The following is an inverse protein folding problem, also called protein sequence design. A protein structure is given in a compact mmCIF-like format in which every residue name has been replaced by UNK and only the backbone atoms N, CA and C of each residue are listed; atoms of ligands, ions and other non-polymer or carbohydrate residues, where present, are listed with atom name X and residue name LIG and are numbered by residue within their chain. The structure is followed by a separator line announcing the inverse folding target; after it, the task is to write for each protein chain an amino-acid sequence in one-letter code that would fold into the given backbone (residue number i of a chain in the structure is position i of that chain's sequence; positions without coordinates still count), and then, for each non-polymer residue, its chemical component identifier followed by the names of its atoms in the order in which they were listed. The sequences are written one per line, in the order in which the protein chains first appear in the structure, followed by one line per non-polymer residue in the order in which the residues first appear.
data_IF_670147221659
#
_entry.id   IF_670147221659
#
_cell.length_a   1.000
_cell.length_b   1.000
_cell.length_c   1.000
_cell.angle_alpha   90.00
_cell.angle_beta   90.00
_cell.angle_gamma   90.00
#
_symmetry.space_group_name_H-M   'P 1'
#
loop_
_entity.id
_entity.type
_entity.pdbx_description
1 polymer ?
#
# COMPACT_ATOMS: atom_id res chain seq x y z
N UNK A 1 21.08 0.50 9.44
CA UNK A 1 22.05 0.22 9.08
C UNK A 1 22.98 0.69 9.12
N UNK A 2 24.36 0.79 8.64
CA UNK A 2 25.81 1.70 8.66
C UNK A 2 24.98 2.49 8.05
N UNK A 3 24.64 2.27 6.82
CA UNK A 3 24.29 3.93 5.68
C UNK A 3 22.57 4.13 5.52
N UNK A 4 21.92 3.55 6.68
CA UNK A 4 20.63 4.28 7.27
C UNK A 4 20.94 6.05 7.56
N UNK A 5 20.10 6.85 6.60
CA UNK A 5 19.55 8.46 7.22
C UNK A 5 19.38 7.87 8.50
N UNK A 6 19.47 8.99 9.23
CA UNK A 6 18.76 8.69 10.76
C UNK A 6 17.90 9.98 10.39
N UNK A 7 17.32 10.93 9.55
CA UNK A 7 16.32 12.05 9.55
C UNK A 7 15.39 11.73 9.53
N UNK A 8 14.95 10.88 8.16
CA UNK A 8 13.78 9.35 8.22
C UNK A 8 13.48 8.65 9.62
N UNK A 9 14.88 8.07 10.09
CA UNK A 9 13.96 7.50 11.10
C UNK A 9 13.96 8.37 12.77
N UNK A 10 14.06 9.27 12.64
CA UNK A 10 14.25 10.25 13.40
C UNK A 10 12.12 10.69 13.63
N UNK A 11 11.88 11.32 11.96
CA UNK A 11 10.62 11.55 11.44
C UNK A 11 9.78 10.19 11.88
N UNK A 12 10.44 9.41 11.62
CA UNK A 12 9.26 7.67 11.82
C UNK A 12 9.10 7.69 13.12
N UNK A 13 10.00 7.90 14.14
CA UNK A 13 9.86 7.83 15.44
C UNK A 13 8.93 9.07 15.95
N UNK A 14 9.27 9.88 15.81
CA UNK A 14 8.64 11.43 16.40
C UNK A 14 7.14 11.13 16.01
N UNK A 15 6.62 10.97 14.61
CA UNK A 15 4.96 10.37 14.43
C UNK A 15 5.00 9.18 15.15
N UNK A 16 5.52 7.97 15.48
CA UNK A 16 4.82 7.10 16.37
C UNK A 16 4.90 7.38 17.72
N UNK A 17 6.13 8.50 18.18
CA UNK A 17 5.85 8.54 19.51
C UNK A 17 4.36 9.69 19.88
N UNK A 18 3.92 10.31 18.76
CA UNK A 18 2.83 11.24 18.63
C UNK A 18 1.51 10.78 18.08
N UNK A 19 1.53 9.37 17.65
CA UNK A 19 0.72 8.40 17.20
C UNK A 19 0.26 9.36 16.12
N UNK A 20 0.68 9.22 14.99
CA UNK A 20 0.12 9.97 13.44
C UNK A 20 0.87 9.12 12.36
N UNK A 21 0.25 8.90 11.30
CA UNK A 21 0.85 8.24 10.39
C UNK A 21 1.93 9.16 9.54
N UNK A 22 2.90 8.52 9.15
CA UNK A 22 3.65 8.75 8.77
C UNK A 22 4.14 7.40 7.23
N UNK A 23 4.74 8.56 6.49
CA UNK A 23 5.44 7.53 5.35
C UNK A 23 6.76 7.93 5.13
N UNK A 24 7.56 6.76 5.03
CA UNK A 24 9.35 7.39 4.97
C UNK A 24 10.15 6.91 4.47
N UNK A 25 10.73 7.15 3.23
CA UNK A 25 11.57 6.38 2.49
C UNK A 25 12.70 6.24 2.94
N UNK A 26 13.46 4.60 3.57
CA UNK A 26 14.18 4.31 4.30
C UNK A 26 15.03 3.54 3.73
N UNK A 27 16.77 3.59 3.84
CA UNK A 27 17.21 2.20 3.51
C UNK A 27 17.41 1.60 4.67
N UNK A 28 16.84 0.41 3.91
CA UNK A 28 16.79 -1.05 5.10
C UNK A 28 17.81 -2.02 4.97
N UNK A 29 18.20 -2.98 5.41
CA UNK A 29 19.11 -4.45 5.37
C UNK A 29 18.04 -4.98 5.62
N UNK A 30 18.10 -6.33 4.35
CA UNK A 30 18.08 -7.81 4.49
C UNK A 30 18.94 -8.45 5.56
N UNK A 31 18.70 -9.63 6.14
CA UNK A 31 19.18 -10.95 6.96
C UNK A 31 20.97 -10.97 6.10
N UNK A 32 20.44 -10.95 5.15
CA UNK A 32 22.59 -11.44 4.74
C UNK A 32 22.92 -9.58 4.39
N UNK A 33 22.62 -9.04 4.66
CA UNK A 33 23.05 -7.26 4.99
C UNK A 33 23.17 -6.97 3.77
N UNK A 34 22.24 -7.19 2.80
CA UNK A 34 21.86 -6.47 1.62
C UNK A 34 21.08 -5.36 1.64
N UNK A 35 21.54 -4.09 1.50
CA UNK A 35 20.60 -3.38 1.59
C UNK A 35 19.43 -2.81 0.19
N UNK A 36 18.54 -2.36 0.60
CA UNK A 36 17.47 -1.73 -0.29
C UNK A 36 16.72 -0.78 0.58
N UNK A 37 16.17 -0.06 -0.46
CA UNK A 37 15.10 1.18 -0.43
C UNK A 37 13.81 0.28 0.01
N UNK A 38 13.43 0.66 1.43
CA UNK A 38 11.94 0.53 1.87
C UNK A 38 11.01 1.90 1.89
N UNK A 39 9.79 1.76 1.26
CA UNK A 39 8.68 3.35 1.57
C UNK A 39 8.08 2.26 2.19
N UNK A 40 8.14 2.61 3.62
CA UNK A 40 7.24 2.25 4.67
C UNK A 40 6.30 3.30 5.27
N UNK A 41 4.98 2.83 5.11
CA UNK A 41 4.00 3.68 5.94
C UNK A 41 3.91 2.94 6.90
N UNK A 42 3.38 3.88 7.93
CA UNK A 42 2.61 3.38 9.51
C UNK A 42 1.74 4.51 9.73
N UNK A 43 0.80 3.58 10.34
CA UNK A 43 -0.67 4.33 10.96
C UNK A 43 -0.88 3.55 12.47
N UNK A 44 -1.27 4.43 13.53
CA UNK A 44 -1.44 3.98 14.71
C UNK A 44 -3.56 3.44 14.26
N UNK A 45 -3.60 2.01 15.52
CA UNK A 45 -4.40 1.78 15.19
C UNK A 45 -5.10 1.48 16.90
N UNK A 46 -6.15 2.36 16.56
CA UNK A 46 -7.07 2.69 17.56
C UNK A 46 -8.46 1.71 18.57
N UNK A 47 -8.28 1.22 19.09
CA UNK A 47 -9.65 0.21 19.82
C UNK A 47 -11.01 1.37 20.20
N UNK A 48 -11.84 0.49 19.99
CA UNK A 48 -13.45 0.92 20.40
C UNK A 48 -13.10 1.62 21.56
N UNK A 49 -12.21 1.80 22.69
CA UNK A 49 -12.22 2.49 23.53
C UNK A 49 -10.98 3.78 23.41
N UNK A 50 -10.98 4.05 22.00
CA UNK A 50 -10.00 5.14 21.54
C UNK A 50 -8.54 4.68 22.03
N UNK A 51 -8.15 3.37 22.70
CA UNK A 51 -6.62 3.94 22.83
C UNK A 51 -5.96 2.87 21.89
N UNK A 52 -4.84 3.53 21.80
CA UNK A 52 -3.69 2.85 21.05
C UNK A 52 -3.30 1.47 21.23
N UNK A 53 -3.50 0.13 19.85
CA UNK A 53 -3.62 -1.03 20.46
C UNK A 53 -2.78 -1.43 19.70
N UNK A 54 -2.59 -0.92 18.17
CA UNK A 54 -1.41 -1.47 17.36
C UNK A 54 -1.11 -0.42 16.48
N UNK A 55 -0.34 -0.64 15.79
CA UNK A 55 0.50 -0.28 14.55
C UNK A 55 0.38 -0.69 13.65
N UNK A 56 -0.17 -0.62 12.10
CA UNK A 56 0.02 -1.29 11.20
C UNK A 56 1.22 -0.67 10.42
N UNK A 57 2.15 -1.35 9.58
CA UNK A 57 2.76 -1.41 8.55
C UNK A 57 2.78 -1.66 7.60
N UNK A 58 2.62 -1.05 6.01
CA UNK A 58 3.27 -1.11 4.81
C UNK A 58 4.22 -1.06 4.65
N UNK A 59 4.65 -2.01 3.74
CA UNK A 59 6.39 -1.90 3.36
C UNK A 59 6.67 -2.26 1.64
N UNK A 60 7.35 -1.58 0.98
CA UNK A 60 7.88 -1.90 -0.36
C UNK A 60 9.32 -1.65 -1.03
N UNK A 61 9.53 -3.01 -1.45
CA UNK A 61 11.41 -2.13 -2.06
C UNK A 61 10.97 -1.68 -3.09
N UNK A 62 11.53 -0.39 -2.78
CA UNK A 62 11.80 0.67 -4.05
C UNK A 62 12.67 0.50 -5.04
N UNK A 63 13.74 -0.41 -4.73
CA UNK A 63 15.51 -0.37 -5.31
C UNK A 63 15.30 -0.15 -6.30
N UNK A 64 14.26 -0.65 -7.31
CA UNK A 64 14.11 -0.60 -8.77
C UNK A 64 13.59 0.40 -9.14
N UNK A 65 13.39 1.28 -8.76
CA UNK A 65 12.53 2.92 -9.04
C UNK A 65 13.61 3.77 -9.13
N UNK A 66 14.47 3.66 -8.60
CA UNK A 66 15.39 4.77 -8.45
C UNK A 66 16.76 4.28 -9.02
N UNK A 67 16.73 4.95 -10.29
CA UNK A 67 17.59 4.82 -11.24
C UNK A 67 18.49 6.19 -11.84
N UNK A 68 18.59 7.40 -11.55
CA UNK A 68 19.53 8.05 -11.97
C UNK A 68 19.94 8.92 -10.96
N UNK A 69 21.07 9.51 -10.90
CA UNK A 69 22.00 9.90 -10.50
C UNK A 69 20.95 11.19 -9.38
N UNK A 70 20.47 11.62 -10.16
CA UNK A 70 19.29 12.65 -10.00
C UNK A 70 17.90 11.77 -8.40
N UNK A 71 17.88 10.95 -8.98
CA UNK A 71 17.27 10.07 -7.91
C UNK A 71 18.09 9.95 -6.41
N UNK A 72 19.22 9.53 -7.21
CA UNK A 72 20.08 9.27 -5.89
C UNK A 72 20.67 10.60 -5.04
N UNK A 73 20.28 11.56 -5.42
CA UNK A 73 20.72 13.13 -4.99
C UNK A 73 20.13 13.47 -4.42
N UNK A 74 18.66 12.89 -5.14
CA UNK A 74 17.13 13.34 -4.22
C UNK A 74 17.01 12.93 -2.52
N UNK A 75 17.53 11.46 -2.86
CA UNK A 75 17.22 10.51 -1.76
C UNK A 75 18.43 11.18 -0.67
N UNK A 76 19.59 11.87 -0.80
CA UNK A 76 20.38 12.29 -0.13
C UNK A 76 20.30 13.49 0.05
N UNK A 77 19.29 14.48 -0.56
CA UNK A 77 18.64 15.96 -0.30
C UNK A 77 17.68 16.13 0.76
N UNK A 78 16.78 14.99 0.99
CA UNK A 78 15.91 15.09 1.95
C UNK A 78 16.23 14.95 3.30
N UNK A 79 17.39 14.42 3.59
CA UNK A 79 18.32 14.36 4.86
C UNK A 79 18.58 15.73 5.49
N UNK A 80 18.31 16.65 4.30
CA UNK A 80 18.99 18.24 4.43
C UNK A 80 18.51 19.33 4.76
N UNK A 81 16.96 18.94 4.32
CA UNK A 81 16.14 20.54 4.35
C UNK A 81 15.21 20.71 5.20
N UNK A 82 14.88 19.46 5.96
CA UNK A 82 13.95 19.88 7.37
C UNK A 82 14.40 20.53 8.41
N UNK A 83 15.78 20.65 8.92
CA UNK A 83 16.47 21.70 9.46
C UNK A 83 16.15 23.29 9.23
N UNK A 84 15.66 23.24 8.36
CA UNK A 84 15.56 25.17 7.80
C UNK A 84 14.33 25.63 7.97
N UNK A 85 13.70 26.17 9.15
CA UNK A 85 12.83 27.30 8.66
C UNK A 85 12.90 28.39 7.80
N UNK A 86 12.26 28.66 7.05
CA UNK A 86 11.66 30.01 6.21
C UNK A 86 12.78 30.90 6.26
N UNK A 87 13.03 30.69 4.49
CA UNK A 87 13.00 32.08 4.35
C UNK A 87 13.62 31.79 2.22
N UNK A 88 13.28 32.83 1.48
CA UNK A 88 12.86 33.10 -0.08
C UNK A 88 14.48 33.07 -0.90
N UNK A 89 14.59 32.09 -1.75
CA UNK A 89 15.18 32.79 -3.20
C UNK A 89 14.57 32.03 -4.52
N UNK A 90 14.86 32.42 -5.70
CA UNK A 90 14.07 32.16 -6.61
C UNK A 90 15.40 31.72 -7.89
N UNK A 91 15.26 30.51 -8.84
CA UNK A 91 15.72 30.42 -10.22
C UNK A 91 16.56 29.54 -10.44
N UNK A 92 17.32 28.58 -11.89
CA UNK A 92 16.40 28.40 -13.09
C UNK A 92 16.35 27.43 -12.91
N UNK A 93 15.78 26.62 -14.15
CA UNK A 93 16.15 24.95 -15.09
C UNK A 93 17.24 24.96 -16.04
N UNK A 94 17.44 23.89 -16.31
CA UNK A 94 18.07 23.10 -17.62
C UNK A 94 19.06 21.89 -17.04
N UNK A 95 19.55 20.98 -18.31
CA UNK A 95 18.72 20.45 -19.18
C UNK A 95 18.52 19.20 -19.34
N UNK A 96 17.22 18.56 -20.46
CA UNK A 96 17.14 17.29 -20.56
C UNK A 96 18.51 16.21 -21.91
N UNK A 97 18.47 15.06 -21.41
CA UNK A 97 19.10 14.54 -22.11
C UNK A 97 18.74 12.95 -21.94
N UNK A 98 18.22 12.21 -22.94
CA UNK A 98 17.85 10.79 -23.09
C UNK A 98 19.30 9.80 -22.88
N UNK A 99 19.66 8.81 -22.56
CA UNK A 99 20.33 7.74 -22.83
C UNK A 99 19.49 6.41 -21.96
N UNK A 100 19.42 5.23 -22.07
CA UNK A 100 20.02 4.50 -23.51
C UNK A 100 19.37 2.87 -22.74
N UNK A 101 18.36 2.07 -23.48
CA UNK A 101 18.32 0.90 -23.06
C UNK A 101 18.99 -0.27 -22.73
N UNK A 102 19.34 -1.07 -21.46
CA UNK A 102 20.04 -2.54 -20.96
C UNK A 102 18.76 -3.55 -20.99
N UNK A 103 18.55 -4.43 -20.96
CA UNK A 103 17.38 -5.78 -20.43
C UNK A 103 18.07 -6.13 -19.02
N UNK A 104 16.72 -6.59 -18.19
CA UNK A 104 16.42 -7.62 -17.69
C UNK A 104 17.78 -8.14 -16.32
N UNK A 105 17.58 -7.25 -15.15
CA UNK A 105 17.76 -8.03 -13.93
C UNK A 105 16.52 -8.20 -13.50
N UNK A 106 15.63 -8.64 -14.04
CA UNK A 106 14.34 -8.56 -13.59
C UNK A 106 14.11 -10.58 -13.51
N UNK A 107 15.08 -10.95 -14.32
CA UNK A 107 14.50 -12.57 -14.11
C UNK A 107 15.55 -13.43 -13.71
N UNK A 108 16.73 -12.81 -12.48
CA UNK A 108 17.39 -13.55 -11.54
C UNK A 108 16.65 -13.24 -10.44
N UNK A 109 15.62 -12.40 -10.33
CA UNK A 109 15.17 -12.09 -8.73
C UNK A 109 14.08 -12.69 -8.64
N UNK A 110 13.08 -13.01 -9.74
CA UNK A 110 11.66 -13.29 -8.78
C UNK A 110 12.11 -15.13 -8.87
N UNK A 111 13.11 -16.08 -9.46
CA UNK A 111 13.88 -17.03 -9.09
C UNK A 111 14.20 -17.08 -7.58
N UNK A 112 14.59 -15.97 -6.89
CA UNK A 112 15.32 -16.22 -5.66
C UNK A 112 14.10 -16.34 -4.68
N UNK A 113 12.47 -15.97 -4.61
CA UNK A 113 11.72 -15.52 -4.24
C UNK A 113 10.62 -16.91 -4.22
N UNK A 114 10.98 -17.95 -5.52
CA UNK A 114 9.84 -19.27 -5.49
C UNK A 114 9.02 -19.11 -6.61
N UNK A 115 8.86 -17.87 -6.97
CA UNK A 115 7.89 -17.80 -8.36
C UNK A 115 8.33 -18.75 -8.92
N UNK A 116 7.41 -19.87 -9.83
CA UNK A 116 7.66 -20.15 -11.18
C UNK A 116 7.24 -19.36 -12.22
N UNK A 117 8.28 -18.99 -12.69
CA UNK A 117 8.34 -18.12 -14.09
C UNK A 117 7.90 -19.35 -15.34
N UNK A 118 6.92 -19.12 -15.56
CA UNK A 118 6.33 -19.81 -17.13
C UNK A 118 7.01 -19.34 -18.38
N UNK A 119 7.73 -19.83 -18.93
CA UNK A 119 8.59 -19.54 -20.27
C UNK A 119 7.17 -18.95 -21.27
N UNK A 120 7.65 -17.85 -21.78
CA UNK A 120 6.66 -17.12 -22.42
C UNK A 120 6.87 -17.93 -23.95
N UNK A 121 5.53 -18.33 -24.34
CA UNK A 121 4.78 -18.20 -25.33
C UNK A 121 3.13 -18.84 -25.31
N UNK A 122 2.48 -18.19 -24.54
CA UNK A 122 1.18 -18.58 -23.99
C UNK A 122 0.48 -17.44 -24.43
N UNK A 123 -0.65 -17.43 -24.75
CA UNK A 123 -1.69 -16.10 -25.02
C UNK A 123 -1.96 -15.26 -23.77
N UNK A 124 -1.81 -14.06 -23.88
CA UNK A 124 -2.33 -12.85 -23.00
C UNK A 124 -3.22 -13.58 -21.55
N UNK A 125 -2.88 -13.67 -20.76
CA UNK A 125 -3.46 -13.85 -19.52
C UNK A 125 -2.32 -14.01 -18.35
N UNK A 126 -1.92 -12.64 -18.11
CA UNK A 126 -1.31 -12.45 -16.77
C UNK A 126 -2.44 -12.63 -15.49
N UNK A 127 -1.85 -13.86 -15.04
CA UNK A 127 -2.62 -14.16 -13.68
C UNK A 127 -1.97 -12.93 -12.56
N UNK A 128 -2.95 -11.89 -12.47
CA UNK A 128 -2.07 -10.71 -11.48
C UNK A 128 -1.61 -11.36 -10.11
N UNK A 129 -0.29 -11.18 -9.94
CA UNK A 129 -0.16 -11.76 -8.63
C UNK A 129 -0.95 -10.46 -7.50
N UNK A 130 -1.47 -11.72 -6.48
CA UNK A 130 -2.26 -11.02 -5.30
C UNK A 130 -1.28 -9.75 -4.51
N UNK A 131 -1.85 -8.74 -4.45
CA UNK A 131 -1.48 -7.42 -4.03
C UNK A 131 -1.12 -6.04 -4.86
N UNK A 132 -1.01 -5.44 -4.51
CA UNK A 132 -0.40 -3.70 -5.21
C UNK A 132 1.11 -3.55 -5.80
N UNK A 133 1.87 -4.36 -5.39
CA UNK A 133 3.41 -4.00 -5.33
C UNK A 133 3.69 -3.86 -6.58
N UNK A 134 3.48 -5.01 -7.47
CA UNK A 134 3.86 -4.79 -9.25
C UNK A 134 3.50 -3.19 -9.87
N UNK A 135 2.14 -3.37 -9.58
CA UNK A 135 1.59 -1.92 -10.06
C UNK A 135 1.56 -0.91 -9.85
N UNK A 136 1.87 -0.90 -8.55
CA UNK A 136 2.36 0.62 -7.53
C UNK A 136 3.76 0.73 -8.07
N UNK A 137 4.99 -0.17 -7.98
CA UNK A 137 6.50 0.05 -8.41
C UNK A 137 6.27 0.75 -9.97
N UNK A 138 5.39 -0.16 -10.98
CA UNK A 138 5.30 0.79 -12.49
C UNK A 138 5.05 2.48 -12.49
N UNK A 139 4.05 2.35 -11.57
CA UNK A 139 3.77 3.56 -11.22
C UNK A 139 4.83 4.86 -10.51
N UNK A 140 5.65 4.36 -9.55
CA UNK A 140 6.32 5.13 -9.03
C UNK A 140 7.83 5.22 -10.24
N UNK A 141 8.21 4.19 -11.66
CA UNK A 141 8.99 4.33 -12.03
C UNK A 141 8.89 6.23 -12.53
N UNK A 142 9.82 7.08 -12.99
CA UNK A 142 10.03 8.20 -13.45
C UNK A 142 9.31 9.63 -12.47
N UNK A 143 8.69 9.32 -11.74
CA UNK A 143 8.33 10.09 -10.88
C UNK A 143 8.91 10.51 -9.56
N UNK A 144 8.49 12.15 -9.49
CA UNK A 144 9.32 12.33 -7.96
C UNK A 144 8.90 12.19 -7.08
N UNK A 145 9.49 12.13 -6.12
CA UNK A 145 9.88 11.60 -4.53
C UNK A 145 8.52 12.12 -3.94
N UNK A 146 8.13 13.45 -3.94
CA UNK A 146 6.55 13.46 -3.43
C UNK A 146 5.86 13.04 -3.99
N UNK A 147 5.39 13.26 -5.55
CA UNK A 147 4.55 11.82 -5.83
C UNK A 147 4.57 10.62 -5.50
N UNK A 148 5.71 10.06 -5.74
CA UNK A 148 5.83 8.62 -5.25
C UNK A 148 5.37 7.92 -4.01
N UNK A 149 5.75 9.39 -3.01
CA UNK A 149 5.06 9.51 -1.25
C UNK A 149 3.65 9.22 -1.43
N UNK A 150 3.07 10.10 -2.19
CA UNK A 150 1.42 10.62 -2.55
C UNK A 150 1.00 9.68 -3.16
N UNK A 151 1.20 8.47 -4.12
CA UNK A 151 0.54 7.62 -5.06
C UNK A 151 1.30 6.42 -3.84
N UNK A 152 2.20 6.16 -2.98
CA UNK A 152 2.07 4.91 -1.80
C UNK A 152 0.66 5.10 -0.96
N UNK A 153 0.94 6.34 -0.35
CA UNK A 153 -0.11 7.02 0.46
C UNK A 153 -1.62 6.54 0.23
N UNK A 154 -1.70 6.91 -1.07
CA UNK A 154 -3.07 6.60 -1.96
C UNK A 154 -3.45 4.95 -2.22
N UNK A 155 -2.26 4.11 -2.40
CA UNK A 155 -2.59 2.96 -2.25
C UNK A 155 -3.04 2.04 -1.27
N UNK A 156 -2.23 2.77 0.06
CA UNK A 156 -2.30 2.04 1.30
C UNK A 156 -2.74 2.43 2.53
N UNK A 157 -3.62 3.70 1.93
CA UNK A 157 -4.51 4.87 3.44
C UNK A 157 -5.58 4.13 3.62
N UNK A 158 -6.24 3.47 2.98
CA UNK A 158 -7.70 2.85 2.79
C UNK A 158 -7.31 1.46 3.13
N UNK A 159 -7.62 0.76 3.97
CA UNK A 159 -7.34 -0.22 4.79
C UNK A 159 -8.96 -0.86 5.97
N UNK A 160 -9.23 -1.87 5.59
CA UNK A 160 -9.92 -2.41 6.85
C UNK A 160 -9.46 -3.36 7.67
N UNK A 161 -9.12 -3.79 8.65
CA UNK A 161 -8.56 -5.14 9.01
C UNK A 161 -9.67 -5.83 10.44
N UNK A 162 -9.51 -7.01 9.91
CA UNK A 162 -10.83 -8.27 10.30
C UNK A 162 -10.02 -9.15 10.97
N UNK A 163 -10.88 -9.30 12.07
CA UNK A 163 -10.93 -11.01 12.55
C UNK A 163 -10.73 -11.84 11.62
N UNK A 164 -9.49 -12.80 11.47
CA UNK A 164 -9.71 -13.90 10.45
C UNK A 164 -10.49 -15.02 10.64
N UNK A 165 -10.84 -15.40 12.08
CA UNK A 165 -12.33 -16.27 12.49
C UNK A 165 -13.57 -15.43 12.00
N UNK A 166 -13.84 -14.37 12.61
CA UNK A 166 -15.01 -14.20 12.74
C UNK A 166 -15.78 -13.30 11.17
N UNK A 167 -14.63 -12.43 10.58
CA UNK A 167 -14.64 -11.81 9.55
C UNK A 167 -15.19 -9.94 9.65
N UNK A 168 -15.14 -9.74 10.96
CA UNK A 168 -15.48 -8.55 11.84
C UNK A 168 -14.54 -7.95 11.58
N UNK A 169 -14.58 -6.82 11.31
CA UNK A 169 -14.10 -5.58 10.98
C UNK A 169 -13.61 -4.97 12.70
N UNK A 170 -12.38 -5.05 13.31
CA UNK A 170 -11.69 -4.17 14.00
C UNK A 170 -11.10 -3.22 14.48
N UNK A 171 -10.88 -2.94 13.00
CA UNK A 171 -9.92 -1.64 12.72
C UNK A 171 -9.84 -1.17 11.23
N UNK A 172 -10.13 0.18 10.81
CA UNK A 172 -9.87 0.79 9.74
C UNK A 172 -10.12 2.25 9.63
N UNK A 173 -9.53 2.63 8.61
CA UNK A 173 -8.47 4.40 7.90
C UNK A 173 -9.93 5.00 8.25
N UNK A 174 -9.50 6.36 8.53
CA UNK A 174 -10.07 7.56 7.89
C UNK A 174 -10.77 7.21 6.60
N UNK A 175 -9.47 7.18 5.83
CA UNK A 175 -9.37 7.12 4.27
C UNK A 175 -10.63 6.55 3.49
N UNK A 176 -11.22 5.12 4.03
CA UNK A 176 -12.25 4.15 4.01
C UNK A 176 -13.40 5.05 4.05
N UNK A 177 -13.74 5.76 5.16
CA UNK A 177 -14.61 6.41 5.45
C UNK A 177 -15.37 7.89 4.48
N UNK A 178 -13.62 8.48 3.72
CA UNK A 178 -13.81 9.70 3.55
C UNK A 178 -14.58 9.31 2.24
N UNK A 179 -14.14 8.16 1.49
CA UNK A 179 -14.15 7.72 0.11
C UNK A 179 -15.37 6.75 0.05
N UNK A 180 -15.77 6.20 0.65
CA UNK A 180 -17.08 5.33 0.62
C UNK A 180 -18.27 6.48 0.87
N UNK A 181 -19.63 6.32 -0.07
CA UNK A 181 -20.53 6.74 0.27
C UNK A 181 -21.42 5.93 0.86
N UNK A 182 -21.70 5.60 2.43
CA UNK A 182 -22.20 4.63 2.86
C UNK A 182 -23.67 5.22 2.67
N UNK A 183 -24.70 3.99 1.61
CA UNK A 183 -26.38 4.77 1.37
C UNK A 183 -27.25 4.45 2.84
N UNK A 184 -26.60 4.37 3.55
CA UNK A 184 -27.35 4.13 5.19
C UNK A 184 -26.62 4.97 6.22
N UNK A 185 -27.35 6.00 6.45
CA UNK A 185 -26.52 7.18 7.74
C UNK A 185 -25.91 6.58 9.08
N UNK A 186 -25.66 5.30 9.06
CA UNK A 186 -24.30 4.71 9.79
C UNK A 186 -22.94 5.23 9.68
N UNK A 187 -23.15 6.59 9.91
CA UNK A 187 -21.93 7.22 10.46
C UNK A 187 -21.71 7.12 11.64
N UNK A 188 -21.06 5.61 12.15
CA UNK A 188 -20.81 5.44 13.42
C UNK A 188 -20.13 4.05 13.93
N UNK A 189 -20.73 2.98 13.25
CA UNK A 189 -20.22 1.43 13.31
C UNK A 189 -19.64 0.53 12.05
N UNK A 190 -18.19 1.06 11.66
CA UNK A 190 -17.84 0.37 10.74
C UNK A 190 -17.57 -1.05 11.39
N UNK A 191 -16.68 -0.48 12.56
CA UNK A 191 -16.38 -1.76 13.62
C UNK A 191 -17.16 -2.47 14.12
N UNK A 192 -17.03 -3.69 14.16
CA UNK A 192 -18.12 -4.60 14.50
C UNK A 192 -18.97 -5.19 13.95
N UNK A 193 -18.64 -4.49 12.38
CA UNK A 193 -19.62 -4.91 11.10
C UNK A 193 -18.93 -6.71 10.83
N UNK A 194 -19.57 -7.41 10.14
CA UNK A 194 -18.83 -8.48 9.24
C UNK A 194 -18.58 -7.95 7.86
N UNK A 195 -17.14 -7.86 7.49
CA UNK A 195 -16.86 -7.48 6.45
C UNK A 195 -17.70 -7.90 5.18
N UNK A 196 -17.89 -8.94 4.66
CA UNK A 196 -18.54 -8.90 3.84
C UNK A 196 -19.75 -8.38 3.35
N UNK A 197 -20.46 -7.76 4.89
CA UNK A 197 -22.09 -7.23 4.55
C UNK A 197 -21.49 -5.69 4.48
N UNK A 198 -20.51 -5.34 4.89
CA UNK A 198 -20.42 -3.88 5.05
C UNK A 198 -19.30 -3.62 3.57
N UNK A 199 -18.54 -4.48 2.92
CA UNK A 199 -18.47 -4.27 1.22
C UNK A 199 -19.93 -4.48 0.70
N UNK A 200 -20.55 -5.26 0.63
CA UNK A 200 -21.54 -5.84 -0.05
C UNK A 200 -22.90 -4.62 0.19
N UNK A 201 -23.27 -3.46 0.68
CA UNK A 201 -23.86 -2.08 1.30
C UNK A 201 -23.12 -1.38 0.46
N UNK A 202 -21.64 -1.14 -0.02
CA UNK A 202 -21.05 -0.38 -0.72
C UNK A 202 -20.70 -0.78 -2.16
N UNK A 203 -21.21 -1.89 -2.47
CA UNK A 203 -21.20 -2.15 -3.79
C UNK A 203 -22.06 -2.19 -4.28
N UNK A 204 -21.97 -1.80 -6.12
CA UNK A 204 -22.87 -1.32 -6.91
C UNK A 204 -23.71 -2.72 -7.47
N UNK A 205 -22.44 -3.47 -8.18
CA UNK A 205 -23.16 -4.97 -8.42
C UNK A 205 -22.53 -6.10 -7.48
N UNK A 206 -23.22 -6.90 -7.12
CA UNK A 206 -22.89 -8.32 -6.29
C UNK A 206 -22.12 -9.25 -7.54
N UNK A 207 -20.83 -9.38 -6.62
CA UNK A 207 -20.62 -10.58 -6.96
C UNK A 207 -20.55 -11.87 -5.96
N UNK A 208 -21.91 -12.91 -7.26
CA UNK A 208 -22.45 -14.16 -5.56
C UNK A 208 -21.36 -15.05 -5.13
N UNK A 209 -19.86 -15.07 -5.70
CA UNK A 209 -18.32 -15.98 -5.60
C UNK A 209 -17.69 -15.12 -4.69
N UNK A 210 -17.73 -13.76 -4.32
CA UNK A 210 -16.96 -13.18 -4.03
C UNK A 210 -16.38 -13.30 -2.50
N UNK A 211 -17.52 -13.82 -1.80
CA UNK A 211 -17.17 -13.99 0.04
C UNK A 211 -16.43 -15.59 0.40
N UNK A 212 -17.10 -16.83 -1.29
CA UNK A 212 -16.58 -17.72 -1.19
C UNK A 212 -14.67 -18.06 -1.74
N UNK A 213 -14.84 -17.09 -2.82
CA UNK A 213 -13.30 -16.90 -3.09
C UNK A 213 -12.39 -16.18 -2.21
N UNK A 214 -13.15 -15.30 -1.49
CA UNK A 214 -11.97 -14.41 -0.59
C UNK A 214 -11.74 -15.85 1.26
N UNK A 215 -12.52 -16.59 1.58
CA UNK A 215 -12.46 -17.08 2.25
C UNK A 215 -11.85 -18.57 2.20
N UNK A 216 -11.72 -18.89 0.48
CA UNK A 216 -11.25 -20.15 0.06
C UNK A 216 -9.51 -19.74 -0.25
N UNK A 217 -9.43 -18.70 -0.72
CA UNK A 217 -7.75 -18.40 -0.56
C UNK A 217 -7.31 -17.90 0.86
N UNK A 218 -7.66 -17.64 1.98
CA UNK A 218 -7.39 -16.89 3.44
C UNK A 218 -7.22 -18.15 4.15
N UNK A 219 -8.41 -19.56 3.67
CA UNK A 219 -7.76 -20.64 4.39
C UNK A 219 -6.37 -21.47 4.14
N UNK A 220 -6.09 -21.03 3.23
CA UNK A 220 -4.82 -21.19 2.58
C UNK A 220 -3.67 -20.79 3.21
N UNK A 221 -3.89 -19.76 3.68
CA UNK A 221 -3.41 -18.52 4.34
C UNK A 221 -2.50 -17.81 2.97
N UNK A 222 -2.80 -17.77 2.09
CA UNK A 222 -2.78 -17.20 0.39
C UNK A 222 -3.51 -15.27 0.76
N UNK A 223 -2.58 -14.65 0.15
CA UNK A 223 -3.27 -13.18 0.00
C UNK A 223 -4.25 -13.36 -1.39
N UNK A 224 -5.20 -12.99 -1.61
CA UNK A 224 -5.98 -12.62 -2.86
C UNK A 224 -6.51 -10.75 -3.08
N UNK A 225 -6.79 -11.03 -4.73
CA UNK A 225 -6.72 -9.77 -5.43
C UNK A 225 -8.44 -9.69 -5.52
N UNK A 226 -9.07 -9.31 -5.49
CA UNK A 226 -10.76 -9.25 -5.73
C UNK A 226 -10.73 -8.08 -6.68
N UNK A 227 -11.27 -7.90 -7.78
CA UNK A 227 -11.69 -6.52 -8.23
C UNK A 227 -13.32 -6.34 -7.91
N UNK A 228 -13.89 -4.91 -7.37
CA UNK A 228 -15.10 -4.59 -7.07
C UNK A 228 -15.75 -3.52 -7.94
N UNK A 229 -17.14 -3.42 -8.06
CA UNK A 229 -17.37 -1.85 -7.95
C UNK A 229 -18.46 -1.54 -6.82
N UNK A 230 -17.21 -0.35 -6.18
CA UNK A 230 -17.77 0.57 -5.26
C UNK A 230 -18.80 1.73 -5.71
N UNK A 231 -19.43 2.31 -4.70
CA UNK A 231 -20.17 3.80 -5.03
C UNK A 231 -19.44 4.46 -3.73
N UNK A 232 -18.40 5.32 -4.71
CA UNK A 232 -17.77 6.53 -3.81
C UNK A 232 -18.17 7.57 -3.64
N UNK A 233 -17.80 8.21 -2.72
CA UNK A 233 -18.88 9.69 -2.38
C UNK A 233 -18.71 10.61 -3.55
N UNK A 234 -17.61 10.44 -4.17
CA UNK A 234 -16.89 10.57 -6.11
C UNK A 234 -18.55 10.28 -6.94
N UNK A 235 -18.11 8.90 -7.52
CA UNK A 235 -19.29 8.26 -8.04
C UNK A 235 -20.55 8.80 -7.96
N UNK A 236 -21.16 8.58 -6.34
CA UNK A 236 -22.43 9.04 -6.09
C UNK A 236 -23.13 10.18 -6.60
N UNK A 237 -22.35 11.10 -6.44
CA UNK A 237 -22.73 12.59 -7.62
C UNK A 237 -23.25 12.18 -8.96
N UNK A 238 -22.86 11.46 -9.31
CA UNK A 238 -23.24 11.14 -10.88
C UNK A 238 -23.69 9.85 -10.99
N UNK A 239 -24.71 9.36 -10.15
CA UNK A 239 -24.98 8.07 -10.06
C UNK A 239 -24.61 6.99 -10.80
N UNK A 240 -22.85 6.91 -10.52
CA UNK A 240 -22.22 6.03 -11.03
C UNK A 240 -21.76 5.52 -9.91
N UNK A 241 -20.34 4.44 -10.28
CA UNK A 241 -19.38 3.88 -9.46
C UNK A 241 -17.95 3.89 -10.01
N UNK A 242 -16.74 3.25 -9.27
CA UNK A 242 -15.91 3.19 -9.15
C UNK A 242 -15.24 1.68 -9.06
N UNK A 243 -13.66 1.27 -9.83
CA UNK A 243 -13.75 0.10 -9.93
C UNK A 243 -12.47 0.38 -9.18
N UNK A 244 -12.36 -0.82 -7.98
CA UNK A 244 -11.55 -1.33 -7.10
C UNK A 244 -10.80 -2.23 -7.52
N UNK A 245 -9.73 -2.69 -6.33
CA UNK A 245 -9.21 -4.03 -6.24
C UNK A 245 -9.38 -3.76 -4.53
N UNK A 246 -9.85 -5.32 -3.95
CA UNK A 246 -9.70 -5.53 -2.60
C UNK A 246 -8.30 -6.61 -2.79
N UNK A 247 -7.74 -5.76 -1.96
CA UNK A 247 -6.17 -6.71 -1.29
C UNK A 247 -6.51 -7.36 -0.12
N UNK A 248 -6.79 -8.68 -0.15
CA UNK A 248 -6.65 -9.31 1.28
C UNK A 248 -5.28 -10.07 1.33
N UNK A 249 -4.98 -9.59 2.66
CA UNK A 249 -3.52 -10.30 3.06
C UNK A 249 -3.25 -10.56 4.45
N UNK A 250 -3.53 -12.25 4.39
CA UNK A 250 -3.27 -12.48 6.14
C UNK A 250 -2.14 -12.25 6.92
N UNK A 251 -2.24 -11.90 8.41
CA UNK A 251 -1.29 -11.09 8.66
C UNK A 251 -0.43 -12.43 9.55
N UNK A 252 0.57 -12.96 9.46
CA UNK A 252 1.11 -13.91 10.07
C UNK A 252 1.91 -13.86 11.71
N UNK A 253 1.36 -14.29 12.63
CA UNK A 253 2.52 -14.05 13.92
C UNK A 253 3.96 -15.24 13.84
N UNK A 254 4.60 -14.71 14.84
CA UNK A 254 5.73 -15.23 14.92
C UNK A 254 5.59 -17.09 15.01
N UNK A 255 4.45 -17.62 15.31
CA UNK A 255 4.41 -18.86 15.14
C UNK A 255 3.57 -19.06 13.95
N UNK A 256 3.72 -18.28 12.95
CA UNK A 256 2.37 -18.50 11.43
C UNK A 256 1.49 -18.72 11.45
N UNK A 257 0.47 -18.25 12.84
CA UNK A 257 -0.79 -18.61 12.66
C UNK A 257 -1.30 -17.43 12.12
N UNK A 258 -2.86 -17.11 11.72
CA UNK A 258 -3.37 -16.49 11.37
C UNK A 258 -4.24 -15.35 12.05
N UNK A 259 -4.08 -14.37 12.58
CA UNK A 259 -5.10 -14.24 13.62
C UNK A 259 -5.59 -12.98 12.81
N UNK A 260 -5.49 -11.94 12.08
CA UNK A 260 -6.22 -10.75 11.58
C UNK A 260 -5.91 -11.00 9.80
N UNK A 261 -7.30 -10.49 9.31
CA UNK A 261 -6.43 -10.19 7.03
C UNK A 261 -6.61 -8.79 7.77
N UNK A 262 -6.02 -7.87 6.46
CA UNK A 262 -5.84 -6.76 5.81
C UNK A 262 -6.75 -6.89 4.90
N UNK A 263 -7.43 -5.53 4.91
CA UNK A 263 -8.60 -5.53 3.32
C UNK A 263 -7.82 -4.11 2.67
N UNK A 264 -7.17 -3.89 2.08
CA UNK A 264 -6.94 -2.54 1.04
C UNK A 264 -7.85 -1.94 -0.18
N UNK A 265 -8.15 -1.17 -0.03
CA UNK A 265 -8.71 -0.64 -1.40
C UNK A 265 -8.28 0.21 -2.40
N UNK A 266 -7.78 -0.11 -3.37
CA UNK A 266 -7.10 0.52 -4.09
C UNK A 266 -8.27 0.43 -5.90
N UNK A 267 -7.97 1.36 -6.12
CA UNK A 267 -8.42 2.26 -7.68
C UNK A 267 -8.10 0.59 -8.67
N UNK A 268 -9.06 0.23 -9.12
CA UNK A 268 -8.67 -0.70 -10.26
C UNK A 268 -7.88 -0.04 -11.41
N UNK A 269 -6.76 0.08 -11.97
CA UNK A 269 -5.63 1.07 -12.64
C UNK A 269 -6.33 0.48 -13.88
N UNK A 270 -6.81 1.35 -14.67
CA UNK A 270 -6.77 1.08 -16.30
C UNK A 270 -5.94 1.27 -16.91
#
# INVERSE_FOLDING_TARGET
GAHTDRVPVRRLKNAIDERKESVELILNYKKNGDPFWNLLYVAPLYNEAGKLAFFIGGQINCSTTIHSNADVMRVLSTSTNDDVQTQDAKVPPAPLHRAGSQPSARKAFLKALGVKVSNDNAPNNIAADPGMESKLLHKLEGRDLSAQMKEFYTAYSKYLIVSYDSFIIKFYSEGVLEMLHPANNTVGLVAGQEVFRFLKQNMVNHQSDYKTRVRNALRTGAPISVEVRLQTRRSALFRGDERFVTHWTPLKDEKSQVHWAVVTLAPAIE
#
